data_IF_743674411135
#
_entry.id   IF_743674411135
#
_cell.length_a   1.000
_cell.length_b   1.000
_cell.length_c   1.000
_cell.angle_alpha   90.00
_cell.angle_beta   90.00
_cell.angle_gamma   90.00
#
_symmetry.space_group_name_H-M   'P 1'
#
loop_
_entity.id
_entity.type
_entity.pdbx_description
1 polymer ?
#
# COMPACT_ATOMS: atom_id res chain seq x y z
N UNK A 1 -9.65 29.15 -24.70
CA UNK A 1 -10.65 28.58 -23.99
C UNK A 1 -10.23 27.25 -23.30
N UNK A 2 -10.11 27.47 -22.12
CA UNK A 2 -9.54 26.65 -21.15
C UNK A 2 -10.21 24.94 -21.43
N UNK A 3 -9.41 23.84 -22.28
CA UNK A 3 -10.80 22.80 -22.12
C UNK A 3 -10.23 22.91 -20.37
N UNK A 4 -11.95 22.52 -20.04
CA UNK A 4 -12.28 22.49 -18.76
C UNK A 4 -11.70 20.66 -18.47
N UNK A 5 -11.15 20.26 -17.97
CA UNK A 5 -11.31 18.72 -17.50
C UNK A 5 -11.99 18.44 -17.03
N UNK A 6 -13.26 17.56 -17.82
CA UNK A 6 -14.80 17.26 -17.39
C UNK A 6 -14.00 16.38 -16.09
N UNK A 7 -15.36 16.15 -15.29
CA UNK A 7 -15.30 15.50 -13.63
C UNK A 7 -15.36 14.34 -13.95
N UNK A 8 -14.90 13.33 -13.28
CA UNK A 8 -15.53 12.02 -13.27
C UNK A 8 -17.05 11.53 -13.40
N UNK A 9 -17.37 10.69 -14.15
CA UNK A 9 -18.88 11.13 -14.23
C UNK A 9 -19.19 9.53 -13.84
N UNK A 10 -20.01 9.21 -12.78
CA UNK A 10 -21.04 8.31 -12.39
C UNK A 10 -21.75 7.42 -13.39
N UNK A 11 -21.33 6.38 -14.18
CA UNK A 11 -22.13 5.45 -15.61
C UNK A 11 -22.97 4.82 -15.17
N UNK A 12 -22.69 3.59 -14.20
CA UNK A 12 -23.80 2.57 -14.22
C UNK A 12 -23.66 2.36 -12.65
N UNK A 13 -24.41 1.82 -11.64
CA UNK A 13 -24.60 1.17 -10.59
C UNK A 13 -25.05 0.36 -10.55
N UNK A 14 -24.29 -0.78 -9.66
CA UNK A 14 -24.82 -2.68 -9.79
C UNK A 14 -24.76 -3.06 -8.02
N UNK A 15 -26.23 -3.59 -8.07
CA UNK A 15 -26.88 -3.78 -6.58
C UNK A 15 -27.14 -5.48 -6.77
N UNK A 16 -26.74 -6.14 -6.01
CA UNK A 16 -27.16 -7.66 -6.17
C UNK A 16 -26.39 -8.98 -5.14
N UNK A 17 -25.10 -7.95 -4.95
CA UNK A 17 -24.52 -9.01 -3.60
C UNK A 17 -25.61 -8.69 -2.39
N UNK A 18 -25.34 -10.02 -1.04
CA UNK A 18 -25.68 -9.08 0.12
C UNK A 18 -24.97 -9.11 1.00
N UNK A 19 -23.31 -8.56 1.09
CA UNK A 19 -22.40 -8.38 2.40
C UNK A 19 -21.48 -7.60 1.28
N UNK A 20 -20.91 -6.58 1.81
CA UNK A 20 -19.35 -6.17 1.76
C UNK A 20 -18.71 -6.73 0.65
N UNK A 21 -18.65 -5.85 -0.38
CA UNK A 21 -18.07 -5.99 -1.53
C UNK A 21 -16.52 -5.91 -1.40
N UNK A 22 -15.60 -7.03 -1.72
CA UNK A 22 -14.33 -7.07 -1.65
C UNK A 22 -13.22 -6.78 -2.23
N UNK A 23 -13.70 -7.16 -3.66
CA UNK A 23 -12.76 -7.62 -4.56
C UNK A 23 -13.74 -6.94 -6.18
N UNK A 24 -12.69 -6.39 -6.93
CA UNK A 24 -13.17 -5.77 -8.49
C UNK A 24 -12.39 -6.33 -9.34
N UNK A 25 -12.87 -6.98 -11.13
CA UNK A 25 -11.55 -6.94 -11.67
C UNK A 25 -12.59 -6.71 -13.26
N UNK A 26 -12.41 -5.91 -14.27
CA UNK A 26 -12.88 -5.76 -15.61
C UNK A 26 -12.08 -6.96 -16.46
N UNK A 27 -13.08 -7.37 -17.09
CA UNK A 27 -12.22 -8.81 -18.08
C UNK A 27 -11.96 -7.27 -19.80
N UNK A 28 -10.57 -8.30 -19.77
CA UNK A 28 -9.72 -7.57 -20.78
C UNK A 28 -10.57 -6.58 -22.06
N UNK A 29 -11.63 -7.32 -22.50
CA UNK A 29 -12.76 -7.19 -23.39
C UNK A 29 -13.55 -6.13 -23.15
N UNK A 30 -13.77 -5.93 -22.25
CA UNK A 30 -14.57 -4.69 -21.32
C UNK A 30 -16.18 -4.83 -21.44
N UNK A 31 -16.26 -5.86 -21.65
CA UNK A 31 -17.64 -6.74 -21.57
C UNK A 31 -18.48 -7.25 -20.29
N UNK A 32 -17.46 -7.24 -19.04
CA UNK A 32 -17.86 -8.29 -17.68
C UNK A 32 -17.05 -7.47 -16.86
N UNK A 33 -17.60 -7.53 -15.89
CA UNK A 33 -16.99 -7.18 -14.26
C UNK A 33 -16.92 -7.97 -13.38
N UNK A 34 -15.94 -8.81 -12.59
CA UNK A 34 -16.08 -9.81 -11.50
C UNK A 34 -16.28 -9.55 -10.68
N UNK A 35 -17.05 -9.51 -9.59
CA UNK A 35 -17.27 -8.93 -8.55
C UNK A 35 -17.06 -9.83 -7.31
N UNK A 36 -16.22 -9.98 -6.10
CA UNK A 36 -16.33 -10.67 -4.93
C UNK A 36 -16.49 -10.29 -3.82
N UNK A 37 -17.39 -11.19 -2.76
CA UNK A 37 -17.99 -10.41 -1.81
C UNK A 37 -18.22 -11.29 -0.71
N UNK A 38 -18.26 -11.08 0.59
CA UNK A 38 -18.16 -11.51 2.04
C UNK A 38 -18.93 -12.29 2.09
N UNK A 39 -20.52 -12.46 1.10
CA UNK A 39 -21.69 -13.14 1.15
C UNK A 39 -21.45 -14.44 0.36
N UNK A 40 -19.83 -14.64 0.38
CA UNK A 40 -19.08 -15.90 -0.15
C UNK A 40 -19.41 -16.23 -2.26
N UNK A 41 -20.06 -15.63 -2.46
CA UNK A 41 -20.47 -15.81 -4.23
C UNK A 41 -19.59 -14.57 -4.82
N UNK A 42 -19.23 -15.22 -5.80
CA UNK A 42 -18.99 -14.26 -7.13
C UNK A 42 -19.45 -13.97 -8.35
N UNK A 43 -20.01 -12.38 -8.43
CA UNK A 43 -20.81 -12.32 -9.20
C UNK A 43 -20.40 -11.94 -10.74
N UNK A 44 -20.55 -12.32 -11.65
CA UNK A 44 -19.90 -11.26 -13.16
C UNK A 44 -21.13 -10.54 -14.06
N UNK A 45 -20.88 -9.25 -13.75
CA UNK A 45 -21.81 -8.64 -14.17
C UNK A 45 -21.70 -8.30 -16.23
N UNK A 46 -22.37 -8.27 -16.73
CA UNK A 46 -22.35 -7.41 -18.41
C UNK A 46 -22.20 -6.15 -18.32
N UNK A 47 -21.40 -5.61 -18.82
CA UNK A 47 -21.82 -4.14 -19.05
C UNK A 47 -22.77 -3.56 -20.08
N UNK A 48 -22.93 -4.74 -21.02
CA UNK A 48 -24.12 -4.15 -21.86
C UNK A 48 -25.43 -4.02 -21.10
N UNK A 49 -26.00 -3.10 -21.02
CA UNK A 49 -27.46 -3.34 -20.96
C UNK A 49 -28.44 -4.28 -21.08
N UNK A 50 -29.62 -4.52 -19.89
CA UNK A 50 -30.69 -5.67 -20.01
C UNK A 50 -29.67 -7.22 -20.12
N UNK A 51 -28.17 -7.33 -20.15
CA UNK A 51 -27.88 -8.67 -19.93
C UNK A 51 -28.02 -9.50 -18.43
N UNK A 52 -28.19 -10.20 -18.12
CA UNK A 52 -28.52 -11.01 -16.72
C UNK A 52 -26.59 -10.89 -16.34
N UNK A 53 -26.71 -10.82 -14.74
CA UNK A 53 -25.68 -11.48 -14.03
C UNK A 53 -25.46 -12.74 -13.80
N UNK A 54 -23.90 -13.54 -14.28
CA UNK A 54 -23.74 -14.57 -13.15
C UNK A 54 -23.70 -14.50 -11.77
N UNK A 55 -24.40 -15.42 -11.40
CA UNK A 55 -23.42 -15.58 -9.62
C UNK A 55 -23.44 -17.22 -9.75
N UNK A 56 -21.85 -16.94 -9.08
CA UNK A 56 -21.26 -18.23 -8.90
C UNK A 56 -21.24 -18.33 -7.28
N UNK A 57 -21.70 -19.95 -7.06
CA UNK A 57 -21.48 -20.24 -5.73
C UNK A 57 -21.13 -21.86 -5.46
N UNK A 58 -20.02 -21.61 -4.40
CA UNK A 58 -19.21 -22.57 -4.16
C UNK A 58 -17.88 -22.48 -3.22
N UNK A 59 -17.82 -21.13 -2.87
CA UNK A 59 -16.83 -20.82 -1.72
C UNK A 59 -17.80 -20.97 -0.34
N UNK A 60 -17.01 -21.60 0.71
CA UNK A 60 -17.56 -21.65 1.97
C UNK A 60 -17.89 -20.72 2.83
N UNK A 61 -16.74 -19.34 2.40
CA UNK A 61 -16.75 -18.01 2.95
C UNK A 61 -16.36 -17.36 2.10
N UNK A 62 -16.58 -15.78 3.22
CA UNK A 62 -16.01 -14.60 2.20
C UNK A 62 -14.90 -14.85 1.57
N UNK A 63 -15.49 -14.44 0.05
CA UNK A 63 -14.11 -14.07 -1.40
C UNK A 63 -13.78 -13.09 -0.97
N UNK A 64 -12.74 -12.77 -1.02
CA UNK A 64 -11.86 -11.85 -0.74
C UNK A 64 -10.90 -10.66 -2.04
N UNK A 65 -10.63 -11.69 -3.26
CA UNK A 65 -10.00 -11.51 -3.91
C UNK A 65 -10.65 -12.08 -5.38
N UNK A 66 -10.99 -11.60 -6.50
CA UNK A 66 -11.14 -11.83 -7.94
C UNK A 66 -10.35 -11.19 -8.59
N UNK A 67 -10.06 -12.39 -9.81
CA UNK A 67 -9.48 -11.29 -11.11
C UNK A 67 -9.98 -12.43 -12.20
N UNK A 68 -10.11 -11.59 -13.50
CA UNK A 68 -9.85 -12.62 -14.78
C UNK A 68 -8.74 -12.83 -15.40
N UNK A 69 -8.81 -13.63 -16.24
CA UNK A 69 -7.43 -14.11 -16.74
C UNK A 69 -7.45 -12.94 -17.87
N UNK A 70 -5.89 -12.93 -18.01
CA UNK A 70 -5.46 -11.65 -19.16
C UNK A 70 -6.69 -12.04 -20.62
N UNK A 71 -6.70 -13.59 -20.72
CA UNK A 71 -7.48 -14.27 -22.38
C UNK A 71 -9.07 -13.43 -21.64
N UNK A 72 -9.40 -13.70 -20.54
CA UNK A 72 -10.57 -13.86 -20.42
C UNK A 72 -11.58 -14.68 -20.21
N UNK A 73 -10.97 -15.34 -19.84
CA UNK A 73 -11.66 -17.29 -20.68
C UNK A 73 -11.87 -17.95 -19.02
N UNK A 74 -10.86 -17.43 -17.78
CA UNK A 74 -11.28 -17.81 -16.52
C UNK A 74 -11.01 -16.36 -15.35
N UNK A 75 -11.74 -16.98 -14.30
CA UNK A 75 -11.94 -15.99 -13.55
C UNK A 75 -11.21 -16.71 -11.90
N UNK A 76 -10.10 -16.07 -11.37
CA UNK A 76 -10.12 -16.43 -10.28
C UNK A 76 -10.25 -16.21 -9.08
N UNK A 77 -10.75 -16.41 -7.70
CA UNK A 77 -11.44 -16.65 -6.62
C UNK A 77 -10.55 -16.73 -5.38
N UNK A 78 -10.22 -16.19 -4.46
CA UNK A 78 -9.39 -16.27 -3.10
C UNK A 78 -10.79 -16.33 -1.89
N UNK A 79 -10.39 -17.09 -1.11
CA UNK A 79 -11.42 -16.88 -0.13
C UNK A 79 -10.72 -17.11 1.55
N UNK A 80 -11.65 -16.66 2.46
CA UNK A 80 -11.00 -17.00 3.67
C UNK A 80 -11.61 -18.52 3.73
N UNK A 81 -12.08 -18.98 2.84
CA UNK A 81 -12.01 -20.55 2.97
C UNK A 81 -10.97 -21.24 2.87
N UNK A 82 -9.55 -20.80 2.91
CA UNK A 82 -8.46 -21.53 2.01
C UNK A 82 -8.27 -21.77 0.77
N UNK A 83 -9.25 -21.74 0.10
CA UNK A 83 -9.32 -22.29 -1.16
C UNK A 83 -8.98 -21.05 -2.41
N UNK A 84 -8.31 -21.18 -3.17
CA UNK A 84 -8.74 -21.01 -4.64
C UNK A 84 -9.42 -21.48 -5.85
N UNK A 85 -10.68 -20.59 -6.53
CA UNK A 85 -11.39 -21.39 -7.30
C UNK A 85 -10.71 -20.47 -8.83
N UNK A 86 -11.04 -21.60 -9.84
CA UNK A 86 -10.78 -20.89 -10.85
C UNK A 86 -12.17 -21.40 -11.73
N UNK A 87 -13.01 -20.28 -11.99
CA UNK A 87 -14.19 -20.19 -12.83
C UNK A 87 -14.11 -19.52 -14.18
N UNK A 88 -14.79 -20.81 -15.09
CA UNK A 88 -15.48 -20.34 -16.11
C UNK A 88 -16.36 -19.33 -16.16
N UNK A 89 -16.27 -18.40 -17.10
CA UNK A 89 -17.43 -17.31 -16.83
C UNK A 89 -18.75 -17.15 -17.66
N UNK A 90 -19.08 -18.62 -17.30
CA UNK A 90 -19.88 -18.81 -18.11
C UNK A 90 -21.57 -19.28 -17.83
N UNK A 91 -22.73 -19.92 -18.65
CA UNK A 91 -24.02 -19.73 -17.32
C UNK A 91 -23.94 -20.92 -16.70
N UNK A 92 -23.28 -22.05 -16.54
CA UNK A 92 -22.88 -23.14 -15.93
C UNK A 92 -21.83 -22.93 -14.89
N UNK A 93 -20.86 -21.69 -15.03
CA UNK A 93 -20.04 -21.74 -13.66
C UNK A 93 -19.34 -22.42 -13.05
N UNK A 94 -19.01 -23.66 -14.60
CA UNK A 94 -18.00 -24.08 -13.67
C UNK A 94 -16.62 -24.32 -13.26
N UNK A 95 -15.93 -24.45 -12.40
CA UNK A 95 -14.69 -24.16 -11.47
C UNK A 95 -14.05 -25.30 -10.88
N UNK A 96 -12.70 -25.29 -10.99
CA UNK A 96 -11.40 -26.15 -10.32
C UNK A 96 -11.51 -25.37 -8.64
N UNK A 97 -10.87 -26.26 -7.72
CA UNK A 97 -10.78 -25.63 -6.52
C UNK A 97 -9.19 -25.88 -5.95
N UNK A 98 -8.52 -25.29 -6.16
CA UNK A 98 -6.74 -25.05 -5.65
C UNK A 98 -7.09 -25.11 -3.84
N UNK A 99 -6.56 -26.14 -2.81
CA UNK A 99 -6.32 -26.13 -1.69
C UNK A 99 -5.00 -25.51 -1.45
N UNK A 100 -4.70 -24.45 -1.27
CA UNK A 100 -3.39 -23.81 -1.81
C UNK A 100 -3.24 -23.11 -0.20
N UNK A 101 -3.68 -22.47 0.83
CA UNK A 101 -2.85 -22.84 1.93
C UNK A 101 -3.68 -23.38 2.92
N UNK A 102 -3.28 -22.55 4.41
CA UNK A 102 -3.51 -23.52 5.25
C UNK A 102 -3.92 -22.00 6.49
N UNK A 103 -3.95 -20.76 5.98
CA UNK A 103 -4.93 -19.53 6.31
C UNK A 103 -5.73 -19.06 5.39
N UNK A 104 -6.27 -18.48 5.70
CA UNK A 104 -7.16 -17.62 4.48
C UNK A 104 -6.61 -16.35 3.78
N UNK A 105 -6.75 -16.79 2.29
CA UNK A 105 -6.19 -16.26 1.09
C UNK A 105 -7.15 -14.83 1.00
N UNK A 106 -5.88 -13.93 0.65
CA UNK A 106 -6.56 -12.63 0.97
C UNK A 106 -6.57 -11.81 -0.57
N UNK A 107 -5.25 -12.05 -1.42
CA UNK A 107 -5.23 -11.77 -2.40
C UNK A 107 -4.81 -12.95 -3.57
N UNK A 108 -4.95 -13.56 -5.18
CA UNK A 108 -4.94 -13.48 -5.80
C UNK A 108 -4.86 -12.78 -7.06
N UNK A 109 -3.83 -12.91 -7.95
CA UNK A 109 -3.59 -12.23 -9.28
C UNK A 109 -3.16 -13.17 -9.78
N UNK A 110 -3.26 -13.14 -11.53
CA UNK A 110 -2.40 -13.53 -12.84
C UNK A 110 -1.24 -13.15 -13.17
N UNK A 111 -0.67 -13.57 -13.48
CA UNK A 111 1.13 -13.05 -14.35
C UNK A 111 0.04 -12.66 -16.03
N UNK A 112 0.94 -11.76 -16.26
CA UNK A 112 0.20 -10.52 -17.27
C UNK A 112 0.48 -11.92 -18.21
N UNK A 113 1.36 -13.48 -18.61
CA UNK A 113 0.95 -14.43 -19.68
C UNK A 113 -0.08 -15.20 -19.65
N UNK A 114 -0.46 -14.97 -18.23
CA UNK A 114 -2.08 -15.67 -18.37
C UNK A 114 -1.41 -17.43 -17.76
N UNK A 115 -0.41 -17.55 -17.98
CA UNK A 115 0.59 -18.87 -17.11
C UNK A 115 0.51 -19.47 -15.68
N UNK A 116 0.92 -18.27 -14.83
CA UNK A 116 1.26 -17.95 -13.55
C UNK A 116 -0.10 -17.93 -12.98
N UNK A 117 -0.24 -18.25 -11.42
CA UNK A 117 -1.26 -17.13 -10.53
C UNK A 117 -0.48 -17.22 -9.34
N UNK A 118 -0.48 -15.84 -8.71
CA UNK A 118 0.73 -15.78 -7.30
C UNK A 118 -0.90 -15.35 -6.16
N UNK A 119 -0.69 -15.88 -5.08
CA UNK A 119 -1.88 -16.30 -4.26
C UNK A 119 -0.96 -15.63 -2.24
N UNK A 120 -1.88 -14.74 -1.94
CA UNK A 120 -1.20 -14.29 -0.69
C UNK A 120 -2.35 -14.90 0.41
N UNK A 121 -1.32 -14.85 1.77
CA UNK A 121 -2.28 -15.75 2.54
C UNK A 121 -1.79 -15.18 4.17
N UNK A 122 -2.68 -15.51 4.97
CA UNK A 122 -2.89 -14.91 6.81
C UNK A 122 -1.38 -16.25 7.52
N UNK A 123 -1.52 -17.15 6.44
CA UNK A 123 -0.24 -18.19 6.75
C UNK A 123 0.81 -18.00 6.71
N UNK A 124 1.17 -16.63 6.05
CA UNK A 124 2.28 -15.79 6.14
C UNK A 124 3.15 -15.97 4.93
N UNK A 125 2.73 -16.81 4.22
CA UNK A 125 3.14 -17.13 2.97
C UNK A 125 2.39 -16.83 1.61
N UNK A 126 3.66 -16.45 0.37
CA UNK A 126 2.65 -16.36 -1.09
C UNK A 126 3.50 -17.20 -1.86
N UNK A 127 2.19 -18.21 -2.66
CA UNK A 127 2.93 -18.99 -3.68
C UNK A 127 1.89 -19.12 -4.56
N UNK A 128 2.99 -19.28 -5.90
CA UNK A 128 3.26 -19.22 -7.02
C UNK A 128 2.69 -20.46 -7.55
N UNK A 129 1.48 -20.42 -8.79
CA UNK A 129 0.85 -22.06 -9.57
C UNK A 129 0.86 -22.12 -10.77
N UNK A 130 0.93 -23.10 -11.49
CA UNK A 130 0.85 -23.10 -12.59
C UNK A 130 -0.66 -22.84 -13.01
N UNK A 131 -1.66 -21.96 -13.82
CA UNK A 131 -2.66 -22.31 -13.89
C UNK A 131 -3.29 -23.59 -15.00
N UNK A 132 -2.63 -23.89 -16.15
CA UNK A 132 -3.19 -24.69 -16.84
C UNK A 132 -2.93 -26.02 -16.54
N UNK A 133 -1.86 -26.19 -15.31
CA UNK A 133 -1.48 -27.42 -14.99
C UNK A 133 -1.99 -27.54 -13.12
N UNK A 134 -2.54 -26.74 -12.87
CA UNK A 134 -3.50 -26.58 -11.56
C UNK A 134 -2.00 -26.69 -10.21
N UNK A 135 -0.53 -26.76 -10.56
CA UNK A 135 0.41 -27.44 -9.60
C UNK A 135 1.00 -26.33 -8.79
N UNK A 136 1.46 -26.70 -8.29
CA UNK A 136 2.10 -25.73 -7.39
C UNK A 136 3.12 -25.66 -7.83
N UNK A 137 4.33 -24.25 -7.48
CA UNK A 137 5.69 -24.58 -8.16
C UNK A 137 6.67 -23.85 -7.13
N UNK A 138 6.31 -23.01 -6.62
CA UNK A 138 7.37 -22.83 -5.00
C UNK A 138 6.37 -22.05 -3.85
N UNK A 139 7.10 -21.41 -2.97
CA UNK A 139 6.60 -20.52 -1.71
C UNK A 139 7.48 -19.79 -1.68
N UNK A 140 6.74 -18.27 -0.78
CA UNK A 140 7.90 -17.49 -0.48
C UNK A 140 7.47 -17.45 1.07
N UNK A 141 8.32 -17.39 2.17
CA UNK A 141 8.01 -16.96 3.08
C UNK A 141 9.03 -16.17 4.36
N UNK A 142 9.38 -15.24 3.96
CA UNK A 142 9.67 -14.78 4.67
C UNK A 142 9.38 -13.37 5.22
N UNK A 143 7.74 -13.74 5.17
CA UNK A 143 7.14 -12.08 5.95
C UNK A 143 6.50 -12.80 7.66
N UNK A 144 6.60 -12.01 8.56
CA UNK A 144 6.71 -12.60 10.01
C UNK A 144 5.09 -12.12 10.07
N UNK A 145 3.90 -11.83 9.34
CA UNK A 145 2.85 -11.45 9.95
C UNK A 145 1.90 -11.89 8.11
N UNK A 146 0.64 -11.90 8.47
CA UNK A 146 -0.05 -11.74 7.49
C UNK A 146 0.16 -11.09 5.93
N UNK A 147 0.07 -11.98 4.71
CA UNK A 147 0.02 -11.10 4.05
C UNK A 147 -0.83 -10.96 3.21
N UNK A 148 -1.50 -9.29 2.71
CA UNK A 148 -2.66 -8.92 2.73
C UNK A 148 -2.52 -9.30 0.84
N UNK A 149 -1.55 -8.94 0.39
CA UNK A 149 -1.52 -8.46 -1.03
C UNK A 149 -0.42 -8.72 -1.74
N UNK A 150 -0.28 -9.67 -2.79
CA UNK A 150 0.64 -9.91 -3.31
C UNK A 150 0.44 -9.70 -5.10
N UNK A 151 0.98 -9.50 -6.03
CA UNK A 151 1.12 -8.74 -7.54
C UNK A 151 2.50 -9.23 -8.33
N UNK A 152 1.76 -9.67 -9.60
CA UNK A 152 3.42 -9.35 -10.31
C UNK A 152 3.94 -8.47 -11.16
N UNK A 153 4.78 -8.53 -11.00
CA UNK A 153 5.28 -7.11 -11.93
C UNK A 153 4.78 -7.10 -13.81
N UNK A 154 5.06 -5.99 -14.16
CA UNK A 154 3.90 -6.29 -15.71
C UNK A 154 4.62 -7.37 -16.76
N UNK A 155 6.27 -7.17 -16.41
CA UNK A 155 7.44 -8.16 -17.01
C UNK A 155 7.28 -9.85 -16.87
N UNK A 156 6.54 -9.58 -15.59
CA UNK A 156 6.47 -11.21 -14.99
C UNK A 156 8.19 -11.87 -13.89
N UNK A 157 8.84 -10.68 -14.07
CA UNK A 157 9.90 -11.02 -13.19
C UNK A 157 10.02 -11.03 -11.66
N UNK A 158 9.41 -9.73 -11.33
CA UNK A 158 8.93 -9.67 -9.79
C UNK A 158 7.88 -10.22 -9.12
N UNK A 159 8.01 -9.80 -8.18
CA UNK A 159 6.33 -10.42 -7.03
C UNK A 159 6.45 -9.62 -6.18
N UNK A 160 5.76 -8.50 -5.84
CA UNK A 160 5.91 -7.91 -5.04
C UNK A 160 4.62 -8.17 -4.22
N UNK A 161 4.73 -7.88 -2.62
CA UNK A 161 4.22 -8.18 -1.59
C UNK A 161 4.03 -7.02 -0.38
N UNK A 162 2.56 -7.26 -0.04
CA UNK A 162 2.13 -6.11 1.35
C UNK A 162 1.90 -7.00 2.27
N UNK A 163 2.17 -6.40 3.81
CA UNK A 163 2.06 -7.59 5.03
C UNK A 163 1.53 -6.71 5.89
N UNK A 164 0.85 -7.13 7.20
CA UNK A 164 0.46 -6.89 8.54
C UNK A 164 2.07 -6.70 9.31
N UNK A 165 2.94 -7.20 8.91
CA UNK A 165 4.08 -6.84 9.50
C UNK A 165 4.74 -5.37 9.18
N UNK A 166 3.98 -4.45 8.40
CA UNK A 166 4.59 -3.10 7.96
C UNK A 166 5.86 -3.10 6.91
N UNK A 167 5.71 -4.32 5.91
CA UNK A 167 6.50 -4.30 5.05
C UNK A 167 6.02 -4.64 3.95
N UNK A 168 6.94 -4.18 2.72
CA UNK A 168 6.50 -4.56 1.26
C UNK A 168 7.50 -5.22 1.05
N UNK A 169 7.46 -6.27 0.34
CA UNK A 169 8.80 -7.33 -0.25
C UNK A 169 8.86 -7.21 -1.76
N UNK A 170 9.49 -7.24 -2.32
CA UNK A 170 10.22 -7.08 -4.00
C UNK A 170 11.20 -8.75 -3.99
N UNK A 171 10.46 -9.56 -4.84
CA UNK A 171 11.09 -10.72 -5.18
C UNK A 171 11.32 -11.47 -6.06
N UNK A 172 12.66 -11.59 -6.76
CA UNK A 172 12.77 -12.31 -7.79
C UNK A 172 11.96 -13.86 -7.82
N UNK A 173 11.11 -13.73 -9.20
CA UNK A 173 10.14 -14.97 -9.78
C UNK A 173 11.58 -16.37 -9.53
N UNK A 174 12.71 -15.84 -10.43
CA UNK A 174 13.65 -16.97 -10.96
C UNK A 174 14.57 -17.61 -9.65
N UNK A 175 14.91 -16.64 -8.92
CA UNK A 175 15.88 -17.04 -7.49
C UNK A 175 15.01 -17.45 -6.32
N UNK A 176 13.70 -16.80 -6.46
CA UNK A 176 12.68 -16.94 -5.33
C UNK A 176 13.42 -16.47 -4.04
N UNK A 177 14.22 -15.46 -4.11
CA UNK A 177 14.55 -14.12 -2.82
C UNK A 177 13.90 -12.67 -2.64
N UNK A 178 14.17 -12.30 -1.89
CA UNK A 178 13.75 -11.52 -1.45
C UNK A 178 15.09 -10.53 -1.76
N UNK A 179 14.51 -9.50 -3.00
CA UNK A 179 15.64 -8.78 -2.98
C UNK A 179 15.54 -7.36 -2.53
N UNK A 180 14.16 -7.11 -1.93
CA UNK A 180 13.94 -5.23 -1.23
C UNK A 180 13.09 -5.95 -0.02
N UNK A 181 13.29 -5.16 0.86
CA UNK A 181 12.44 -4.48 1.81
C UNK A 181 12.23 -3.23 2.21
N UNK A 182 10.83 -2.75 2.47
CA UNK A 182 10.50 -1.23 2.68
C UNK A 182 9.81 -1.60 3.89
N UNK A 183 9.98 -0.79 4.67
CA UNK A 183 9.78 -0.46 6.59
C UNK A 183 8.90 0.95 6.78
N UNK A 184 8.61 1.48 5.89
CA UNK A 184 8.81 3.13 5.68
C UNK A 184 7.26 3.26 6.22
N UNK A 185 6.41 2.35 6.03
CA UNK A 185 4.87 2.27 6.54
C UNK A 185 4.81 2.04 8.51
N UNK A 186 3.77 3.19 8.85
CA UNK A 186 3.68 3.78 10.12
C UNK A 186 2.76 2.16 11.00
N UNK A 187 1.73 1.80 9.66
CA UNK A 187 0.42 0.79 9.81
C UNK A 187 0.66 -0.57 8.99
N UNK A 188 -0.08 -1.50 8.90
CA UNK A 188 -0.34 -2.28 8.28
C UNK A 188 -0.52 -2.15 6.70
N UNK A 189 0.11 -2.53 6.49
CA UNK A 189 0.00 -2.45 4.38
C UNK A 189 -0.78 -3.41 4.29
N UNK A 190 -2.00 -2.65 3.46
CA UNK A 190 -3.02 -3.01 2.98
C UNK A 190 -3.29 -4.00 1.52
N UNK A 191 -2.21 -3.04 1.05
CA UNK A 191 -2.46 -3.52 -0.86
C UNK A 191 -1.16 -2.63 -1.30
N UNK A 192 -0.78 -3.31 -2.31
CA UNK A 192 0.16 -2.88 -3.34
C UNK A 192 0.31 -2.98 -4.71
N UNK A 193 0.74 -2.76 -5.38
CA UNK A 193 0.28 -2.45 -7.30
C UNK A 193 2.10 -2.27 -7.66
N UNK A 194 2.17 -2.32 -8.78
CA UNK A 194 2.94 -1.95 -10.01
C UNK A 194 2.68 -0.92 -10.51
N UNK A 195 3.35 -0.01 -10.64
CA UNK A 195 2.99 0.81 -11.91
C UNK A 195 3.41 0.38 -13.58
N UNK A 196 2.35 0.95 -14.54
CA UNK A 196 2.53 -0.38 -15.86
C UNK A 196 4.10 -0.64 -16.12
N UNK A 197 4.77 0.28 -16.04
CA UNK A 197 6.03 0.30 -16.56
C UNK A 197 7.00 -0.27 -15.82
N UNK A 198 6.46 -0.57 -14.62
CA UNK A 198 7.04 -1.85 -13.94
C UNK A 198 8.33 -0.90 -12.72
N UNK A 199 8.28 0.13 -13.19
CA UNK A 199 9.75 0.48 -12.56
C UNK A 199 9.29 1.14 -11.10
N UNK A 200 8.18 1.52 -10.44
CA UNK A 200 7.47 2.15 -9.36
C UNK A 200 6.49 0.91 -8.59
N UNK A 201 6.33 0.99 -7.52
CA UNK A 201 5.19 0.08 -6.72
C UNK A 201 4.50 1.54 -5.97
N UNK A 202 3.29 1.13 -6.19
CA UNK A 202 2.78 2.36 -4.63
C UNK A 202 1.80 1.24 -3.53
N UNK A 203 2.33 1.63 -2.15
CA UNK A 203 1.10 0.75 -1.52
C UNK A 203 0.12 1.76 -1.01
N UNK A 204 -0.94 1.39 -0.23
CA UNK A 204 -1.58 1.70 0.64
C UNK A 204 -1.64 0.99 2.19
N UNK A 205 -1.63 2.03 2.81
CA UNK A 205 -1.77 1.55 4.66
C UNK A 205 -2.50 1.91 5.46
N UNK A 206 -2.90 1.42 6.53
CA UNK A 206 -3.64 1.26 7.93
C UNK A 206 -3.31 2.71 8.26
N UNK A 207 -2.20 3.65 8.19
CA UNK A 207 -1.50 4.43 8.42
C UNK A 207 -2.40 5.59 7.59
N UNK A 208 -3.53 5.49 6.86
CA UNK A 208 -4.11 6.55 6.01
C UNK A 208 -3.41 7.31 5.05
N UNK A 209 -2.44 6.79 4.92
CA UNK A 209 -1.14 7.14 3.77
C UNK A 209 -1.10 6.20 2.56
N UNK A 210 -1.05 6.67 1.20
CA UNK A 210 -0.38 5.94 0.21
C UNK A 210 0.99 6.34 -0.60
N UNK A 211 1.84 5.42 -0.35
CA UNK A 211 3.58 5.65 -0.99
C UNK A 211 3.96 5.30 -2.28
N UNK A 212 4.66 5.85 -2.64
CA UNK A 212 5.01 5.72 -4.01
C UNK A 212 6.41 5.36 -3.75
N UNK A 213 6.98 4.12 -4.29
CA UNK A 213 8.44 3.98 -4.46
C UNK A 213 9.38 3.72 -5.76
N UNK A 214 10.21 4.12 -5.97
CA UNK A 214 11.29 3.48 -7.21
C UNK A 214 12.03 2.43 -6.60
N UNK A 215 11.85 1.58 -7.36
CA UNK A 215 12.17 -0.29 -7.22
C UNK A 215 13.51 -0.55 -7.83
N UNK A 216 14.32 0.64 -8.60
CA UNK A 216 15.66 0.68 -8.82
C UNK A 216 16.20 1.31 -8.17
N UNK A 217 16.15 2.53 -7.36
CA UNK A 217 16.92 3.41 -6.36
C UNK A 217 16.51 2.68 -5.49
N UNK A 218 15.36 1.91 -4.91
CA UNK A 218 15.12 1.38 -3.68
C UNK A 218 14.48 2.95 -2.74
N UNK A 219 14.09 3.90 -3.22
CA UNK A 219 13.95 4.86 -2.80
C UNK A 219 12.13 5.46 -2.93
N UNK A 220 11.62 6.39 -1.82
CA UNK A 220 10.39 6.80 -1.62
C UNK A 220 10.36 7.55 -2.71
N UNK A 221 9.51 8.24 -3.68
CA UNK A 221 9.32 8.75 -4.37
C UNK A 221 8.41 9.95 -4.17
N UNK A 222 7.19 9.47 -3.49
CA UNK A 222 6.00 10.03 -3.04
C UNK A 222 5.07 9.32 -1.79
N UNK A 223 4.73 10.84 -0.91
CA UNK A 223 3.96 10.12 -0.08
C UNK A 223 3.04 11.25 0.23
N UNK A 224 1.55 10.52 0.23
CA UNK A 224 0.44 11.11 0.25
C UNK A 224 -0.68 10.60 1.50
N UNK A 225 -1.04 11.87 2.32
CA UNK A 225 -1.75 12.12 3.37
C UNK A 225 -3.14 12.21 3.13
N UNK A 226 -3.60 11.97 1.88
CA UNK A 226 -4.74 12.26 1.64
C UNK A 226 -6.15 11.96 2.05
N UNK A 227 -5.74 10.82 2.64
CA UNK A 227 -7.03 9.82 3.23
C UNK A 227 -7.62 10.52 4.71
N UNK A 228 -8.35 10.34 5.35
CA UNK A 228 -8.86 11.04 7.34
C UNK A 228 -8.55 9.02 7.79
N UNK A 229 -9.17 8.47 6.80
CA UNK A 229 -9.14 7.05 7.20
C UNK A 229 -7.95 5.69 6.43
N UNK A 230 -8.32 4.63 6.95
CA UNK A 230 -7.32 3.27 6.34
C UNK A 230 -7.72 3.62 4.62
N UNK A 231 -6.51 3.30 3.76
CA UNK A 231 -6.54 2.99 3.15
C UNK A 231 -6.80 1.45 2.96
N UNK A 232 -7.82 1.10 1.60
CA UNK A 232 -7.75 -0.49 1.59
C UNK A 232 -7.53 -0.88 0.41
N UNK A 233 -7.72 -0.18 -0.83
CA UNK A 233 -7.00 -0.41 -2.17
C UNK A 233 -6.70 1.05 -2.90
N UNK A 234 -5.66 0.79 -3.82
CA UNK A 234 -5.56 1.22 -4.86
C UNK A 234 -5.14 0.69 -6.38
N UNK A 235 -4.90 1.47 -7.51
CA UNK A 235 -5.03 0.80 -8.90
C UNK A 235 -4.46 1.83 -9.51
N UNK A 236 -3.63 2.03 -10.37
CA UNK A 236 -2.65 2.83 -11.52
C UNK A 236 -3.44 2.62 -12.63
N UNK A 237 -3.63 4.08 -13.37
CA UNK A 237 -3.86 4.17 -14.19
C UNK A 237 -3.13 3.55 -15.59
N UNK A 238 -3.75 3.17 -16.70
CA UNK A 238 -2.99 2.47 -17.68
C UNK A 238 -1.56 3.43 -18.36
N UNK A 239 -2.10 4.73 -18.12
CA UNK A 239 -0.75 5.52 -19.17
C UNK A 239 -0.10 5.61 -18.21
N UNK A 240 -0.36 5.27 -16.60
CA UNK A 240 0.63 5.50 -15.61
C UNK A 240 0.86 7.19 -15.06
N UNK A 241 0.31 7.72 -15.41
CA UNK A 241 0.29 9.45 -14.85
C UNK A 241 -0.88 9.74 -13.83
N UNK A 242 -2.00 8.66 -13.66
CA UNK A 242 -2.88 8.68 -12.24
C UNK A 242 -2.60 7.39 -11.07
N UNK A 243 -3.32 7.49 -10.32
CA UNK A 243 -3.75 6.55 -8.84
C UNK A 243 -4.80 6.37 -8.57
N UNK A 244 -5.75 5.62 -8.42
CA UNK A 244 -6.87 6.32 -7.57
C UNK A 244 -6.62 5.12 -6.50
N UNK A 245 -7.07 5.53 -5.43
CA UNK A 245 -7.57 5.22 -4.28
C UNK A 245 -8.74 5.32 -3.20
N UNK A 246 -9.10 3.92 -2.90
CA UNK A 246 -10.30 4.00 -2.09
C UNK A 246 -9.90 3.43 -0.54
N UNK A 247 -10.97 4.11 0.47
CA UNK A 247 -10.42 4.64 1.53
C UNK A 247 -11.61 4.30 2.74
N UNK A 248 -11.83 3.72 4.26
CA UNK A 248 -12.90 3.61 5.03
C UNK A 248 -13.60 5.14 5.43
N UNK A 249 -12.67 5.97 4.61
CA UNK A 249 -13.62 7.30 4.49
C UNK A 249 -14.59 7.79 3.83
N UNK A 250 -15.09 6.74 3.25
CA UNK A 250 -15.94 6.90 2.14
C UNK A 250 -15.53 7.14 0.80
N UNK A 251 -14.78 7.97 0.83
CA UNK A 251 -14.44 8.38 -0.90
C UNK A 251 -13.19 7.62 -1.09
N UNK A 252 -13.33 8.30 -2.93
CA UNK A 252 -12.63 7.75 -4.13
C UNK A 252 -11.25 8.94 -3.85
N UNK A 253 -10.53 9.15 -4.14
CA UNK A 253 -9.59 10.15 -4.50
C UNK A 253 -8.47 9.59 -5.51
N UNK A 254 -8.46 10.75 -6.71
CA UNK A 254 -7.33 10.67 -7.53
C UNK A 254 -5.85 11.81 -7.54
N UNK A 255 -5.30 10.74 -7.82
CA UNK A 255 -4.05 11.22 -7.58
C UNK A 255 -3.35 11.65 -8.62
N UNK A 256 -2.35 12.93 -9.25
CA UNK A 256 -1.69 13.00 -10.07
C UNK A 256 -0.39 12.50 -9.79
N UNK A 257 0.35 11.98 -10.47
CA UNK A 257 1.49 10.92 -10.21
C UNK A 257 2.77 12.09 -10.48
N UNK A 258 2.45 13.04 -11.96
CA UNK A 258 3.02 13.89 -12.00
C UNK A 258 3.81 14.79 -11.73
N UNK A 259 2.17 15.50 -11.37
CA UNK A 259 2.32 16.95 -10.73
C UNK A 259 2.45 16.61 -8.67
N UNK A 260 2.80 15.07 -8.16
CA UNK A 260 2.25 14.78 -6.98
C UNK A 260 1.40 15.60 -5.86
N UNK A 261 0.46 15.81 -6.73
CA UNK A 261 -0.98 15.82 -5.77
C UNK A 261 -2.60 15.72 -6.08
N UNK A 262 -3.16 15.83 -5.36
CA UNK A 262 -4.66 15.04 -5.39
C UNK A 262 -5.56 16.11 -6.70
N UNK A 263 -6.03 15.00 -7.50
CA UNK A 263 -6.58 15.65 -8.61
C UNK A 263 -8.37 15.46 -8.29
N UNK A 264 -8.68 14.78 -8.09
CA UNK A 264 -10.25 14.85 -7.51
C UNK A 264 -10.65 14.21 -6.31
N UNK A 265 -11.36 14.38 -5.40
CA UNK A 265 -12.38 13.55 -4.92
C UNK A 265 -13.81 13.23 -5.07
N UNK A 266 -13.97 11.91 -4.88
CA UNK A 266 -14.93 11.26 -5.59
C UNK A 266 -16.22 10.97 -4.52
N UNK A 267 -16.90 11.17 -4.32
CA UNK A 267 -18.28 10.75 -3.30
C UNK A 267 -19.38 10.21 -3.76
N UNK A 268 -19.75 8.81 -3.17
CA UNK A 268 -20.69 7.62 -3.56
C UNK A 268 -21.32 7.03 -2.91
N UNK A 269 -20.01 6.53 -2.18
CA UNK A 269 -20.50 5.39 -1.14
C UNK A 269 -20.80 5.72 -0.08
N UNK A 270 -22.01 5.34 0.57
CA UNK A 270 -22.84 5.36 2.02
C UNK A 270 -21.71 4.67 3.00
N UNK A 271 -20.59 4.04 2.47
CA UNK A 271 -19.82 3.09 3.90
C UNK A 271 -18.75 3.26 3.11
N UNK A 272 -17.58 2.51 4.18
CA UNK A 272 -16.32 2.25 3.44
C UNK A 272 -15.98 1.88 1.91
N UNK A 273 -15.41 2.88 1.77
CA UNK A 273 -14.59 1.78 0.20
C UNK A 273 -13.77 1.07 0.46
N UNK A 274 -14.21 -0.29 -0.21
CA UNK A 274 -13.50 -1.33 0.29
C UNK A 274 -12.40 -1.91 -1.02
N UNK A 275 -12.63 -1.62 -2.48
CA UNK A 275 -11.65 -1.61 -3.67
C UNK A 275 -11.92 -0.95 -4.71
N UNK A 276 -11.02 -0.64 -5.54
CA UNK A 276 -11.08 0.52 -7.15
C UNK A 276 -10.25 -0.28 -7.91
N UNK A 277 -10.27 -0.37 -8.70
CA UNK A 277 -9.59 -0.86 -10.22
C UNK A 277 -9.93 0.21 -11.72
N UNK A 278 -8.91 0.09 -12.14
CA UNK A 278 -9.05 0.74 -13.41
C UNK A 278 -9.25 0.18 -15.05
N UNK A 279 -10.22 0.48 -15.39
CA UNK A 279 -10.40 -0.89 -16.78
C UNK A 279 -8.57 -0.73 -18.11
N UNK A 280 -8.97 -1.99 -18.24
CA UNK A 280 -7.34 -1.84 -18.97
C UNK A 280 -7.02 -0.81 -20.01
N UNK A 281 -8.34 -0.23 -20.94
CA UNK A 281 -7.99 0.76 -21.78
C UNK A 281 -8.44 2.40 -20.60
N UNK A 282 -8.18 2.06 -19.85
CA UNK A 282 -8.13 3.44 -18.59
C UNK A 282 -9.22 4.23 -18.76
N UNK A 283 -9.84 4.03 -19.92
CA UNK A 283 -11.91 4.76 -20.03
C UNK A 283 -12.69 4.84 -18.91
N UNK A 284 -12.56 3.89 -18.00
CA UNK A 284 -13.64 3.55 -16.71
C UNK A 284 -12.56 3.09 -15.63
N UNK A 285 -13.16 3.43 -14.90
CA UNK A 285 -12.86 2.21 -13.08
C UNK A 285 -14.10 2.20 -12.13
N UNK A 286 -14.15 0.79 -11.74
CA UNK A 286 -15.26 0.84 -10.67
C UNK A 286 -14.46 0.60 -9.54
N UNK A 287 -15.73 0.71 -8.29
CA UNK A 287 -15.31 0.94 -7.52
C UNK A 287 -16.35 0.04 -6.49
N UNK A 288 -16.11 -0.77 -5.49
CA UNK A 288 -17.07 -1.56 -4.77
C UNK A 288 -16.99 -1.11 -2.75
N UNK A 289 -17.80 -0.76 -2.14
CA UNK A 289 -18.19 -0.38 -1.38
C UNK A 289 -18.60 -1.50 0.17
N UNK A 290 -18.62 -1.41 1.35
CA UNK A 290 -19.13 -1.60 2.19
C UNK A 290 -20.63 -1.46 2.33
N UNK A 291 -21.26 -0.63 1.24
CA UNK A 291 -23.13 -0.53 0.92
C UNK A 291 -23.51 -1.83 0.31
N UNK A 292 -22.33 -2.68 0.30
CA UNK A 292 -23.49 -3.87 -1.24
C UNK A 292 -23.11 -3.28 -2.49
N UNK A 293 -22.74 -2.18 -2.90
CA UNK A 293 -22.96 -1.45 -4.27
C UNK A 293 -21.56 -1.44 -5.05
N UNK A 294 -21.60 -1.69 -6.38
CA UNK A 294 -20.36 -1.45 -7.24
C UNK A 294 -20.71 0.01 -8.29
N UNK A 295 -20.09 0.42 -8.16
CA UNK A 295 -19.97 1.99 -9.12
C UNK A 295 -19.06 1.84 -10.08
N UNK A 296 -19.50 1.98 -11.59
CA UNK A 296 -18.80 2.68 -12.54
C UNK A 296 -18.46 3.65 -13.28
N UNK A 297 -17.45 4.14 -13.09
CA UNK A 297 -17.14 5.70 -13.00
C UNK A 297 -16.66 5.75 -14.20
N UNK A 298 -16.79 6.67 -15.16
CA UNK A 298 -16.00 7.21 -16.68
C UNK A 298 -14.94 8.03 -16.47
N UNK A 299 -13.86 7.71 -16.42
CA UNK A 299 -12.12 9.00 -16.72
C UNK A 299 -12.81 9.88 -17.39
N UNK A 300 -12.73 10.88 -17.29
CA UNK A 300 -12.74 12.18 -18.63
C UNK A 300 -11.39 12.80 -18.28
N UNK A 301 -10.67 12.12 -18.15
CA UNK A 301 -8.89 12.16 -18.39
C UNK A 301 -8.36 11.66 -20.01
N UNK A 302 -8.43 12.65 -20.73
CA UNK A 302 -7.86 12.11 -21.79
C UNK A 302 -6.46 12.63 -22.49
N UNK A 303 -5.40 11.21 -22.46
CA UNK A 303 -3.69 11.65 -22.00
C UNK A 303 -3.44 12.46 -23.12
N UNK A 304 -4.39 12.53 -24.31
CA UNK A 304 -4.02 13.66 -25.80
C UNK A 304 -4.33 14.94 -24.84
N UNK A 305 -5.64 15.31 -24.36
CA UNK A 305 -6.14 16.96 -23.92
C UNK A 305 -4.59 17.22 -22.84
N UNK A 306 -4.40 16.24 -21.80
CA UNK A 306 -3.25 16.97 -21.11
C UNK A 306 -1.78 17.21 -21.76
N UNK A 307 -1.55 16.87 -22.90
CA UNK A 307 -0.51 16.81 -23.76
C UNK A 307 -0.49 18.05 -24.04
N UNK A 308 -1.76 18.14 -25.10
CA UNK A 308 -2.19 19.29 -25.39
C UNK A 308 -2.16 21.04 -24.54
N UNK A 309 -2.46 19.94 -23.42
CA UNK A 309 -2.73 21.60 -22.12
C UNK A 309 -1.03 21.97 -21.69
N UNK A 310 -0.36 20.95 -21.47
CA UNK A 310 1.19 21.32 -20.97
C UNK A 310 1.77 21.90 -21.59
N UNK A 311 1.85 22.08 -23.64
CA UNK A 311 2.09 22.19 -24.53
C UNK A 311 1.54 23.73 -25.14
N UNK A 312 0.61 23.92 -24.09
CA UNK A 312 -0.09 25.11 -23.99
C UNK A 312 0.46 25.98 -22.99
N UNK A 313 0.13 25.67 -22.04
CA UNK A 313 1.12 26.23 -21.03
C UNK A 313 2.56 26.59 -21.17
N UNK A 314 3.00 25.51 -21.87
CA UNK A 314 4.78 25.73 -22.09
C UNK A 314 5.16 26.71 -23.15
N UNK A 315 3.70 27.35 -23.68
CA UNK A 315 3.85 28.34 -24.73
C UNK A 315 3.77 29.83 -24.39
N UNK A 316 2.67 29.72 -24.05
CA UNK A 316 2.11 30.44 -23.21
C UNK A 316 3.25 31.50 -22.08
N UNK A 317 4.03 30.51 -21.39
CA UNK A 317 5.27 30.54 -20.89
C UNK A 317 6.13 31.75 -21.48
N UNK A 318 6.60 30.83 -22.97
CA UNK A 318 7.24 31.58 -24.00
C UNK A 318 6.72 33.24 -24.56
N UNK A 319 5.56 32.76 -24.31
CA UNK A 319 5.45 34.06 -25.30
C UNK A 319 5.29 35.42 -23.98
N UNK A 320 4.82 34.93 -23.15
CA UNK A 320 5.35 36.26 -21.57
C UNK A 320 6.55 36.34 -21.74
N UNK A 321 7.86 35.83 -21.70
CA UNK A 321 8.89 36.15 -22.03
C UNK A 321 9.46 37.12 -23.07
N UNK A 322 8.68 36.22 -24.46
CA UNK A 322 8.89 37.50 -25.86
C UNK A 322 8.24 38.92 -25.99
N UNK A 323 7.65 39.22 -24.75
CA UNK A 323 6.84 40.78 -24.53
C UNK A 323 7.85 41.93 -23.90
N UNK A 324 8.58 41.13 -23.64
CA UNK A 324 9.51 42.35 -22.19
C UNK A 324 10.53 42.33 -22.67
N UNK A 325 11.43 42.42 -23.35
CA UNK A 325 12.84 42.49 -24.23
C UNK A 325 12.77 43.63 -25.66
N UNK A 326 12.42 44.73 -25.55
CA UNK A 326 12.42 45.62 -26.05
C UNK A 326 12.85 46.90 -25.09
N UNK A 327 14.32 46.90 -24.86
CA UNK A 327 15.34 47.28 -24.87
C UNK A 327 16.18 46.93 -24.79
N UNK A 328 17.34 47.73 -25.34
CA UNK A 328 19.31 46.58 -25.23
C UNK A 328 19.46 46.90 -24.29
N UNK A 329 20.65 45.60 -23.85
CA UNK A 329 21.54 45.44 -23.13
C UNK A 329 22.25 44.23 -23.67
N UNK A 330 23.92 44.05 -23.95
CA UNK A 330 24.72 42.57 -23.62
C UNK A 330 24.66 42.54 -22.70
N UNK A 331 24.35 41.28 -22.90
CA UNK A 331 25.03 39.98 -21.35
C UNK A 331 25.20 38.94 -21.62
N UNK A 332 26.45 37.85 -21.73
CA UNK A 332 26.60 36.82 -22.00
C UNK A 332 25.63 35.70 -20.58
N UNK A 333 25.84 34.44 -21.62
CA UNK A 333 25.16 33.56 -20.18
C UNK A 333 25.97 32.65 -19.37
N UNK A 334 26.40 33.01 -18.10
CA UNK A 334 26.94 32.20 -17.07
C UNK A 334 25.88 30.92 -16.96
N UNK A 335 26.20 30.11 -17.51
CA UNK A 335 25.77 28.39 -16.91
C UNK A 335 26.28 28.15 -15.61
N UNK A 336 25.00 28.54 -15.03
CA UNK A 336 24.92 27.83 -13.30
C UNK A 336 23.78 27.50 -12.86
N UNK A 337 23.80 25.81 -13.19
CA UNK A 337 23.10 24.86 -12.65
C UNK A 337 22.66 24.84 -11.15
N UNK A 338 21.72 24.94 -10.68
CA UNK A 338 20.33 25.15 -9.54
C UNK A 338 19.88 24.36 -9.13
N UNK A 339 20.18 23.20 -8.61
CA UNK A 339 19.24 22.08 -8.21
C UNK A 339 18.37 22.35 -7.53
N UNK A 340 17.42 22.80 -7.13
CA UNK A 340 16.28 23.28 -5.95
C UNK A 340 15.40 22.43 -5.34
N UNK A 341 16.15 22.25 -3.97
CA UNK A 341 15.42 21.52 -3.07
C UNK A 341 13.82 21.89 -3.09
N UNK A 342 13.06 21.16 -2.68
CA UNK A 342 11.89 21.81 -2.40
C UNK A 342 11.53 21.39 -0.95
N UNK A 343 11.77 22.90 -0.26
CA UNK A 343 11.53 22.84 1.34
C UNK A 343 9.91 22.65 1.67
N UNK A 344 9.93 21.35 3.05
CA UNK A 344 8.81 21.55 3.47
C UNK A 344 8.12 22.72 3.91
N UNK A 345 7.03 23.48 4.04
CA UNK A 345 6.72 23.95 4.70
C UNK A 345 5.27 23.35 5.86
N UNK A 346 6.26 23.38 6.96
CA UNK A 346 5.54 22.51 8.18
C UNK A 346 4.95 24.33 8.48
N UNK A 347 2.95 23.58 8.71
CA UNK A 347 2.53 24.80 9.45
C UNK A 347 2.10 24.01 11.03
N UNK A 348 2.81 25.08 11.70
CA UNK A 348 2.73 25.43 13.17
C UNK A 348 1.10 25.58 13.45
N UNK A 349 0.45 24.86 14.31
CA UNK A 349 -0.87 25.38 14.73
C UNK A 349 -0.47 25.22 16.34
N UNK A 350 -0.15 26.40 16.76
CA UNK A 350 0.11 26.26 18.49
C UNK A 350 -1.07 26.86 18.96
N UNK A 351 -2.07 25.86 20.11
CA UNK A 351 -2.95 26.40 20.74
C UNK A 351 -2.87 26.02 22.30
N UNK A 352 -2.63 27.23 22.68
CA UNK A 352 -2.21 26.60 24.27
C UNK A 352 -3.57 26.94 25.19
N UNK A 353 -3.48 26.27 26.22
CA UNK A 353 -4.04 25.97 27.71
C UNK A 353 -3.15 25.36 28.75
N UNK A 354 -2.30 26.23 29.77
CA UNK A 354 -2.01 25.97 30.70
C UNK A 354 -3.07 25.80 31.68
N UNK A 355 -2.86 24.30 32.56
CA UNK A 355 -2.85 24.70 34.15
C UNK A 355 -2.60 23.78 34.84
N UNK A 356 -1.42 24.52 35.49
CA UNK A 356 -1.00 23.90 36.84
C UNK A 356 -1.58 22.93 37.86
N UNK A 357 -1.16 22.18 38.38
CA UNK A 357 -1.50 21.83 39.92
C UNK A 357 -0.51 20.82 40.28
N UNK A 358 0.24 21.67 41.64
CA UNK A 358 1.26 20.86 42.71
C UNK A 358 1.57 19.20 42.79
N UNK A 359 2.91 19.50 43.12
CA UNK A 359 3.32 19.27 44.11
C UNK A 359 2.70 17.76 45.24
N UNK A 360 3.45 16.85 45.45
CA UNK A 360 3.53 15.95 47.01
C UNK A 360 4.42 15.57 46.98
N UNK A 361 5.71 15.81 48.18
CA UNK A 361 6.56 14.86 48.60
C UNK A 361 6.30 13.63 49.38
N UNK A 362 6.91 12.59 49.36
CA UNK A 362 7.18 11.67 50.78
C UNK A 362 8.07 10.75 50.40
N UNK A 363 9.88 10.98 50.59
CA UNK A 363 10.42 10.74 51.88
C UNK A 363 10.36 9.10 51.56
N UNK A 364 11.50 8.55 52.13
CA UNK A 364 12.57 7.57 52.48
C UNK A 364 12.55 5.96 52.08
N UNK A 365 13.51 5.19 52.85
CA UNK A 365 15.03 5.40 53.27
C UNK A 365 15.56 4.39 52.80
N UNK A 366 17.12 4.54 52.75
CA UNK A 366 18.31 4.14 53.12
C UNK A 366 18.50 2.49 53.14
N UNK A 367 19.37 1.81 52.65
CA UNK A 367 20.63 0.89 53.43
C UNK A 367 22.04 0.76 52.46
N UNK A 368 22.86 1.34 53.04
CA UNK A 368 24.28 0.74 53.00
C UNK A 368 24.52 -0.74 51.87
N UNK A 369 25.60 -0.68 51.62
CA UNK A 369 26.76 -0.03 51.60
C UNK A 369 27.94 -1.11 51.21
N UNK A 370 28.88 -0.67 49.79
CA UNK A 370 30.52 -0.53 50.44
C UNK A 370 31.16 -0.49 49.13
N UNK A 371 32.20 0.03 49.44
CA UNK A 371 33.77 0.52 48.89
C UNK A 371 34.50 -0.58 48.22
N UNK A 372 34.47 0.02 46.73
CA UNK A 372 36.22 0.03 46.87
C UNK A 372 36.65 0.92 45.48
N UNK A 373 37.57 1.95 46.02
CA UNK A 373 38.53 2.67 44.49
C UNK A 373 39.59 1.65 44.52
N UNK A 374 40.19 1.73 43.03
CA UNK A 374 41.37 2.08 43.46
C UNK A 374 42.23 3.33 42.24
N UNK A 375 43.06 3.93 42.81
CA UNK A 375 43.91 5.23 41.88
C UNK A 375 44.84 5.01 40.95
N UNK A 376 45.05 6.27 40.89
CA UNK A 376 45.30 6.83 39.18
C UNK A 376 47.09 6.20 38.88
N UNK A 377 47.08 6.22 37.78
CA UNK A 377 48.45 6.32 36.87
C UNK A 377 48.56 6.77 35.36
N UNK A 378 49.49 7.60 34.75
CA UNK A 378 49.88 8.66 34.92
C UNK A 378 49.46 9.07 33.02
N UNK A 379 49.70 10.25 33.47
CA UNK A 379 49.34 11.30 32.23
C UNK A 379 51.22 10.68 30.88
N UNK A 380 50.55 10.62 30.02
CA UNK A 380 51.74 11.22 28.74
C UNK A 380 51.35 11.41 27.91
N UNK A 381 51.93 13.46 27.35
CA UNK A 381 51.52 13.69 26.09
C UNK A 381 51.37 13.34 25.01
N UNK A 382 50.52 13.07 23.68
CA UNK A 382 50.77 13.56 22.28
C UNK A 382 49.17 13.88 21.90
N UNK A 383 49.66 15.45 21.66
CA UNK A 383 48.49 15.98 21.12
C UNK A 383 48.42 15.50 19.57
N UNK A 384 47.06 15.40 18.59
CA UNK A 384 47.39 15.72 17.69
C UNK A 384 46.04 15.83 17.34
N UNK A 385 45.36 17.04 16.71
CA UNK A 385 43.86 17.12 16.75
C UNK A 385 42.92 16.61 15.80
N UNK A 386 42.54 16.17 15.85
CA UNK A 386 41.09 15.78 14.57
C UNK A 386 39.52 15.98 15.84
N UNK A 387 39.67 17.36 15.49
CA UNK A 387 38.06 17.82 15.60
C UNK A 387 36.94 17.19 15.16
N UNK A 388 35.80 16.03 15.64
CA UNK A 388 34.87 15.87 14.72
C UNK A 388 34.09 16.70 14.44
N UNK A 389 33.45 16.95 13.07
CA UNK A 389 32.76 17.69 12.94
C UNK A 389 31.36 17.59 13.61
N UNK A 390 30.86 18.63 14.02
CA UNK A 390 29.72 18.94 15.15
C UNK A 390 28.42 18.36 14.28
N UNK A 391 27.96 18.20 13.42
CA UNK A 391 27.13 17.03 12.63
C UNK A 391 27.14 15.88 12.91
N UNK A 392 28.49 15.10 12.92
CA UNK A 392 28.51 14.16 13.99
C UNK A 392 28.66 13.63 15.05
N UNK A 393 28.81 13.92 15.90
CA UNK A 393 28.85 14.74 17.32
C UNK A 393 27.36 14.39 17.49
N UNK A 394 26.82 15.49 16.98
CA UNK A 394 25.20 15.37 17.34
C UNK A 394 24.02 14.12 16.74
N UNK A 395 24.54 13.65 16.03
CA UNK A 395 24.32 12.18 15.25
C UNK A 395 24.58 10.87 16.24
N UNK A 396 26.03 11.10 16.61
CA UNK A 396 26.46 10.22 17.54
C UNK A 396 25.45 10.15 18.88
N UNK A 397 25.04 11.30 19.71
CA UNK A 397 24.49 11.80 20.92
C UNK A 397 23.23 11.17 20.11
N UNK A 398 22.60 11.23 19.48
CA UNK A 398 21.08 10.92 19.07
C UNK A 398 20.98 9.60 18.97
N UNK A 399 22.17 8.96 18.26
CA UNK A 399 21.91 7.40 18.33
C UNK A 399 22.03 7.08 19.58
N UNK A 400 23.12 7.20 20.79
CA UNK A 400 23.12 6.78 22.56
C UNK A 400 21.75 7.11 22.97
N UNK A 401 21.36 8.48 22.63
CA UNK A 401 19.80 8.67 22.99
C UNK A 401 18.79 7.44 22.54
N UNK A 402 18.64 7.32 21.27
CA UNK A 402 17.99 5.55 20.65
C UNK A 402 18.22 4.40 21.37
N UNK A 403 19.95 4.09 21.83
CA UNK A 403 19.74 2.78 22.08
C UNK A 403 19.63 3.09 23.49
N UNK A 404 19.38 3.98 24.67
CA UNK A 404 18.73 4.01 25.51
C UNK A 404 17.38 3.48 26.10
N UNK A 405 16.45 3.93 25.02
CA UNK A 405 15.06 4.09 24.83
C UNK A 405 14.40 2.27 24.69
N UNK A 406 16.14 1.82 23.63
CA UNK A 406 15.83 0.29 23.41
C UNK A 406 16.20 -0.67 24.58
N UNK A 407 16.95 -0.04 25.33
CA UNK A 407 17.29 -0.41 26.13
C UNK A 407 16.66 -0.63 27.34
N UNK A 408 15.60 0.20 27.95
CA UNK A 408 14.78 0.31 28.83
C UNK A 408 13.62 -0.61 28.41
N UNK A 409 13.53 -0.64 26.97
CA UNK A 409 11.99 -1.46 26.16
C UNK A 409 12.34 -2.49 26.20
N UNK A 410 13.46 -3.09 25.91
CA UNK A 410 13.65 -4.39 26.42
C UNK A 410 13.94 -4.65 28.16
N UNK A 411 13.85 -4.05 28.77
CA UNK A 411 13.76 -4.47 30.05
C UNK A 411 12.16 -4.38 30.96
N UNK A 412 11.34 -3.54 30.27
CA UNK A 412 10.26 -3.67 30.22
C UNK A 412 9.44 -5.02 29.69
N UNK A 413 10.08 -5.33 28.85
CA UNK A 413 9.51 -6.83 27.88
C UNK A 413 10.14 -7.58 28.78
N UNK A 414 11.44 -7.95 29.30
CA UNK A 414 11.86 -9.11 30.00
C UNK A 414 11.21 -9.31 31.83
N UNK A 415 10.30 -8.06 32.24
CA UNK A 415 9.52 -7.95 33.46
C UNK A 415 8.12 -8.22 33.10
N UNK A 416 8.04 -8.07 31.94
CA UNK A 416 6.52 -8.94 31.63
C UNK A 416 6.56 -10.27 30.89
N UNK A 417 7.67 -10.95 30.83
CA UNK A 417 7.61 -12.08 30.61
C UNK A 417 7.99 -12.73 31.96
N UNK A 418 9.17 -12.44 32.73
CA UNK A 418 8.57 -13.26 33.78
C UNK A 418 7.45 -13.19 34.95
N UNK A 419 6.95 -11.89 34.87
CA UNK A 419 5.43 -12.18 35.09
C UNK A 419 4.41 -13.22 34.57
N UNK A 420 4.48 -13.04 32.94
CA UNK A 420 3.69 -14.18 32.47
C UNK A 420 4.14 -15.42 32.84
N UNK A 421 5.02 -16.10 33.24
CA UNK A 421 5.75 -17.02 33.57
C UNK A 421 5.28 -17.23 34.67
N UNK A 422 5.41 -15.94 35.62
CA UNK A 422 5.01 -16.58 37.14
C UNK A 422 3.56 -17.10 36.93
N UNK A 423 2.57 -16.05 36.35
CA UNK A 423 1.02 -16.30 36.40
C UNK A 423 0.89 -18.30 35.54
N UNK A 424 1.77 -18.44 34.67
CA UNK A 424 1.36 -19.87 34.19
C UNK A 424 2.20 -21.07 35.11
N UNK A 425 3.00 -20.09 36.03
CA UNK A 425 3.61 -21.63 37.38
C UNK A 425 2.14 -21.94 37.79
N UNK A 426 1.33 -20.71 38.38
CA UNK A 426 0.65 -20.75 39.03
C UNK A 426 -0.74 -21.16 38.77
N UNK A 427 -0.96 -21.24 37.36
CA UNK A 427 -2.13 -21.78 36.78
C UNK A 427 -1.31 -23.12 36.79
N UNK A 428 -0.46 -23.72 36.35
CA UNK A 428 -0.62 -25.25 36.71
C UNK A 428 -0.27 -25.95 37.91
N UNK A 429 -0.03 -24.66 39.20
CA UNK A 429 0.15 -25.69 40.54
C UNK A 429 -1.28 -25.81 40.38
N UNK A 430 -2.15 -25.18 40.15
CA UNK A 430 -3.81 -25.00 40.79
C UNK A 430 -4.85 -25.75 40.02
N UNK A 431 -3.98 -26.26 38.63
CA UNK A 431 -4.59 -27.62 37.54
C UNK A 431 -4.22 -28.88 38.24
N UNK A 432 -2.46 -28.45 39.00
CA UNK A 432 -2.56 -29.95 40.05
C UNK A 432 -3.38 -30.24 41.13
N UNK A 433 -3.64 -29.46 41.73
CA UNK A 433 -4.41 -29.45 42.91
C UNK A 433 -5.86 -29.89 42.88
N UNK A 434 -6.08 -29.54 41.45
CA UNK A 434 -7.96 -29.81 41.39
C UNK A 434 -7.92 -31.38 41.12
#
# INVERSE_FOLDING_TARGET
MSALLEDPTLERHFKGHRDTITSIDFNSNMKQLAIGSMDSCVMIWNLKPQMRAYRFVGHKDAVLSVQFSPSGHLVASASRDKTVRLWVPSVKGESTVLKAHTGTIRSVQFAHDGQSLVTASDDKTIKVWTVHRQKFLFSLSQHINWVRCAKFSPDGRFIVSASDDKTIKIWDKATRECIHSFYEHGGFVNYVDFHPNGTCIAAAGTDNTVKVWDIRMNKLLQHYRVHSAVVNCLSFHPNGNYLITASNDSTLKILDLLEGKLLYTLHGHQGPATCVVFSSAGDFFASGGSDEQVMVWKTNFDAADYGEMLKNQSRSMTVNCTLKNSDGGSCSPEYTSRSRAVELLETDFSDGRSTNLNQQKSHSSNILASDAKPAPLPQSHLQEGNSIPSALASTLEHIVGQLDVLTQTVTILEQRLTLTEDKLRECLDNQQKS
#
